data_IF_148142341898
#
_entry.id   IF_148142341898
#
_cell.length_a   1.000
_cell.length_b   1.000
_cell.length_c   1.000
_cell.angle_alpha   90.00
_cell.angle_beta   90.00
_cell.angle_gamma   90.00
#
_symmetry.space_group_name_H-M   'P 1'
#
loop_
_entity.id
_entity.type
_entity.pdbx_description
1 polymer ?
#
# COMPACT_ATOMS: atom_id res chain seq x y z
N UNK A 1 8.42 -14.30 -14.55
CA UNK A 1 6.43 -14.65 -13.67
C UNK A 1 6.48 -12.89 -13.33
N UNK A 2 5.30 -12.25 -14.02
CA UNK A 2 5.02 -10.88 -13.61
C UNK A 2 4.19 -10.94 -12.01
N UNK A 3 4.47 -10.16 -11.20
CA UNK A 3 3.98 -9.93 -9.80
C UNK A 3 2.44 -9.12 -10.12
N UNK A 4 2.23 -9.04 -11.16
CA UNK A 4 0.59 -8.41 -11.88
C UNK A 4 -0.76 -9.15 -11.73
N UNK A 5 -0.37 -10.86 -11.49
CA UNK A 5 -1.53 -11.68 -11.70
C UNK A 5 -1.49 -12.38 -9.81
N UNK A 6 -0.33 -11.90 -9.02
CA UNK A 6 -0.50 -12.02 -7.84
C UNK A 6 -1.54 -11.53 -6.93
N UNK A 7 -2.52 -12.11 -5.94
CA UNK A 7 -3.36 -11.21 -5.16
C UNK A 7 -2.76 -10.71 -4.25
N UNK A 8 -3.29 -9.69 -4.39
CA UNK A 8 -2.69 -8.96 -2.69
C UNK A 8 -3.67 -8.89 -1.70
N UNK A 9 -3.36 -9.72 -0.51
CA UNK A 9 -3.94 -9.86 0.91
C UNK A 9 -3.40 -9.09 2.02
N UNK A 10 -4.31 -8.50 2.73
CA UNK A 10 -3.99 -7.56 3.54
C UNK A 10 -4.51 -8.41 4.89
N UNK A 11 -3.14 -8.40 5.44
CA UNK A 11 -2.94 -8.93 6.60
C UNK A 11 -3.22 -8.42 8.15
N UNK A 12 -3.18 -7.02 7.61
CA UNK A 12 -3.46 -6.53 9.44
C UNK A 12 -3.65 -4.96 8.86
N UNK A 13 -4.28 -4.00 9.99
CA UNK A 13 -4.49 -3.01 9.16
C UNK A 13 -4.95 -2.17 10.59
N UNK A 14 -3.58 -0.62 11.04
CA UNK A 14 -4.23 0.07 12.23
C UNK A 14 -4.55 1.42 11.30
N UNK A 15 -5.76 2.10 11.76
CA UNK A 15 -6.07 2.96 11.75
C UNK A 15 -6.27 3.80 13.00
N UNK A 16 -5.83 5.23 12.63
CA UNK A 16 -5.31 6.80 13.61
C UNK A 16 -5.96 7.52 12.90
N UNK A 17 -7.24 8.15 13.60
CA UNK A 17 -8.01 9.10 12.93
C UNK A 17 -8.57 8.90 11.29
N UNK A 18 -8.69 7.91 10.67
CA UNK A 18 -9.47 7.51 9.41
C UNK A 18 -10.92 6.95 9.30
N UNK A 19 -11.55 7.69 8.56
CA UNK A 19 -13.21 6.59 8.48
C UNK A 19 -12.97 5.48 7.53
N UNK A 20 -13.88 4.87 7.56
CA UNK A 20 -13.97 3.26 7.02
C UNK A 20 -14.05 3.85 5.36
N UNK A 21 -14.22 4.98 4.72
CA UNK A 21 -14.20 4.97 3.49
C UNK A 21 -13.03 5.54 3.18
N UNK A 22 -12.66 6.21 3.44
CA UNK A 22 -11.04 6.29 3.53
C UNK A 22 -10.55 5.53 3.40
N UNK A 23 -10.38 4.73 4.26
CA UNK A 23 -9.53 3.47 4.63
C UNK A 23 -9.33 2.41 3.86
N UNK A 24 -10.98 2.23 3.33
CA UNK A 24 -10.53 1.25 2.40
C UNK A 24 -10.32 2.22 0.73
N UNK A 25 -10.34 3.15 0.57
CA UNK A 25 -9.44 3.37 -0.61
C UNK A 25 -7.74 3.37 -0.54
N UNK A 26 -7.64 3.79 0.42
CA UNK A 26 -6.22 3.67 1.01
C UNK A 26 -5.58 2.71 0.97
N UNK A 27 -6.34 1.25 1.14
CA UNK A 27 -5.65 -0.23 0.79
C UNK A 27 -6.22 -0.52 -0.13
N UNK A 28 -7.25 -0.23 -1.42
CA UNK A 28 -6.97 -0.25 -2.59
C UNK A 28 -5.64 0.39 -3.51
N UNK A 29 -5.20 1.40 -3.01
CA UNK A 29 -3.94 1.93 -2.94
C UNK A 29 -2.68 1.34 -2.95
N UNK A 30 -2.57 1.17 -1.59
CA UNK A 30 -1.92 0.15 -1.26
C UNK A 30 -1.58 -1.11 -2.02
N UNK A 31 -2.59 -1.68 -2.25
CA UNK A 31 -2.34 -2.75 -3.15
C UNK A 31 -1.80 -2.79 -4.62
N UNK A 32 -2.21 -1.67 -4.99
CA UNK A 32 -1.96 -1.26 -6.59
C UNK A 32 -0.41 -1.02 -6.36
N UNK A 33 -0.09 -0.54 -5.28
CA UNK A 33 1.40 -0.20 -4.41
C UNK A 33 2.27 -1.42 -4.26
N UNK A 34 1.92 -1.97 -3.96
CA UNK A 34 2.57 -3.18 -3.66
C UNK A 34 3.03 -4.20 -4.61
N UNK A 35 1.79 -4.49 -6.04
CA UNK A 35 2.11 -4.97 -7.23
C UNK A 35 2.94 -3.88 -7.96
N UNK A 36 2.91 -2.92 -7.35
CA UNK A 36 4.47 -2.47 -8.48
C UNK A 36 5.50 -2.40 -8.05
N UNK A 37 5.79 -2.03 -6.60
CA UNK A 37 7.10 -2.42 -6.42
C UNK A 37 7.52 -3.28 -6.19
N UNK A 38 6.91 -4.80 -6.35
CA UNK A 38 6.69 -6.07 -5.89
C UNK A 38 7.62 -6.44 -7.08
N UNK A 39 7.67 -5.78 -8.76
CA UNK A 39 7.74 -5.83 -9.75
C UNK A 39 9.27 -5.12 -9.84
N UNK A 40 9.50 -3.93 -9.25
CA UNK A 40 10.15 -2.90 -9.80
C UNK A 40 11.71 -3.95 -8.70
N UNK A 41 11.58 -4.76 -8.06
CA UNK A 41 12.44 -5.46 -7.44
C UNK A 41 13.37 -4.30 -6.47
N UNK A 42 12.66 -3.01 -5.60
CA UNK A 42 13.15 -2.30 -4.71
C UNK A 42 12.50 -2.62 -3.30
N UNK A 43 13.78 -2.25 -2.49
CA UNK A 43 13.64 -2.65 -0.83
C UNK A 43 12.37 -1.89 -0.08
N UNK A 44 12.63 -0.22 -0.65
CA UNK A 44 11.42 0.35 -0.32
C UNK A 44 10.95 1.74 -1.50
N UNK A 45 9.97 2.18 -1.52
CA UNK A 45 9.34 3.58 -1.79
C UNK A 45 8.94 4.42 -1.07
N UNK A 46 8.93 5.93 -1.52
CA UNK A 46 7.92 7.01 -0.42
C UNK A 46 6.99 7.14 -2.00
N UNK A 47 5.29 7.33 -2.50
CA UNK A 47 5.27 7.88 -3.37
C UNK A 47 4.12 9.02 -2.34
N UNK A 48 3.81 9.93 -3.09
CA UNK A 48 2.66 10.95 -2.75
C UNK A 48 0.99 10.69 -3.56
N UNK A 49 0.64 10.47 -2.41
CA UNK A 49 -0.90 9.90 -3.16
C UNK A 49 -1.67 11.00 -3.78
N UNK A 50 -0.69 12.07 -3.99
CA UNK A 50 -1.37 13.54 -5.19
C UNK A 50 -0.56 12.95 -6.50
N UNK A 51 0.21 11.89 -7.09
CA UNK A 51 0.66 11.68 -7.43
C UNK A 51 -0.17 10.40 -8.55
N UNK A 52 -1.34 9.90 -7.91
CA UNK A 52 -2.03 9.00 -8.48
C UNK A 52 -3.25 9.92 -8.87
N UNK A 53 -3.67 9.70 -9.98
CA UNK A 53 -4.76 10.48 -10.95
C UNK A 53 -5.76 9.99 -10.30
N UNK A 54 -6.57 9.14 -9.26
CA UNK A 54 -7.62 8.74 -8.50
C UNK A 54 -7.98 9.32 -7.15
N UNK A 55 -6.52 9.74 -6.43
CA UNK A 55 -6.52 10.27 -5.14
C UNK A 55 -7.64 11.35 -4.44
N UNK A 56 -7.78 12.40 -5.69
CA UNK A 56 -8.45 13.43 -5.14
C UNK A 56 -10.21 13.16 -4.54
N UNK A 57 -10.29 12.10 -6.04
CA UNK A 57 -11.79 11.46 -6.44
C UNK A 57 -12.22 10.79 -4.91
N UNK A 58 -11.08 9.96 -4.55
CA UNK A 58 -11.22 9.07 -3.03
C UNK A 58 -10.93 9.73 -1.88
N UNK A 59 -10.86 10.93 -1.83
CA UNK A 59 -10.39 11.67 -0.53
C UNK A 59 -8.82 11.32 -0.38
N UNK A 60 -8.02 10.66 -0.64
CA UNK A 60 -6.99 9.87 -0.82
C UNK A 60 -5.49 11.05 -1.05
N UNK A 61 -6.01 12.56 -1.45
CA UNK A 61 -5.20 13.18 -1.43
C UNK A 61 -4.29 14.20 -0.73
N UNK A 62 -2.72 14.33 -0.56
CA UNK A 62 -2.34 14.68 0.81
C UNK A 62 -1.39 13.66 1.32
N UNK A 63 -1.97 12.16 1.49
CA UNK A 63 -1.58 11.67 2.08
C UNK A 63 0.11 11.10 1.59
N UNK A 64 1.47 10.78 2.06
CA UNK A 64 2.62 10.62 1.64
C UNK A 64 1.71 8.91 2.37
N UNK A 65 2.68 8.01 1.45
CA UNK A 65 3.13 6.30 1.25
C UNK A 65 4.27 6.15 1.33
N UNK A 66 4.46 5.55 2.37
CA UNK A 66 6.04 4.67 2.42
C UNK A 66 5.83 3.38 2.59
N UNK A 67 6.23 2.35 1.27
CA UNK A 67 6.29 1.03 1.37
C UNK A 67 7.76 0.19 1.67
N UNK A 68 7.55 -0.51 2.09
CA UNK A 68 8.79 -1.27 2.65
C UNK A 68 8.74 -2.83 2.24
N UNK A 69 9.57 -3.62 2.05
CA UNK A 69 9.51 -5.18 2.25
C UNK A 69 9.65 -5.29 3.99
N UNK A 70 9.01 -6.18 4.39
CA UNK A 70 9.34 -6.98 5.92
C UNK A 70 10.21 -7.88 6.09
N UNK A 71 10.89 -8.77 4.90
CA UNK A 71 11.50 -9.34 5.13
C UNK A 71 12.81 -9.28 3.95
N UNK A 72 13.83 -9.27 4.19
CA UNK A 72 15.27 -8.87 3.50
C UNK A 72 14.82 -10.11 2.03
N UNK A 73 14.87 -11.50 2.33
CA UNK A 73 14.52 -12.78 1.42
C UNK A 73 13.52 -12.53 0.71
N UNK A 74 12.02 -12.42 1.22
CA UNK A 74 10.77 -12.42 0.68
C UNK A 74 10.41 -10.96 -0.68
N UNK A 75 10.22 -11.41 -1.31
CA UNK A 75 9.42 -10.40 -2.27
C UNK A 75 7.91 -10.30 -2.01
N UNK A 76 7.15 -10.71 -1.22
CA UNK A 76 5.68 -11.11 -0.87
C UNK A 76 4.99 -10.01 0.15
N UNK A 77 6.26 -10.18 1.02
CA UNK A 77 5.39 -9.68 2.23
C UNK A 77 6.11 -7.77 2.28
N UNK A 78 4.92 -6.86 2.50
CA UNK A 78 5.27 -5.35 2.58
C UNK A 78 4.75 -5.02 3.81
N UNK A 79 5.14 -4.00 4.12
CA UNK A 79 4.60 -2.99 5.11
C UNK A 79 4.62 -2.12 4.10
N UNK A 80 3.04 -1.20 4.84
CA UNK A 80 2.60 0.58 4.10
C UNK A 80 2.32 1.35 5.53
N UNK A 81 2.54 2.46 5.11
CA UNK A 81 2.20 3.51 6.09
C UNK A 81 2.04 4.60 5.04
N UNK A 82 0.35 4.79 5.20
CA UNK A 82 0.36 6.34 4.88
C UNK A 82 -0.06 7.17 5.91
N UNK A 83 0.35 8.65 5.58
CA UNK A 83 0.84 9.53 6.99
C UNK A 83 0.50 11.10 6.25
N UNK A 84 -0.80 11.92 6.87
CA UNK A 84 -1.22 12.62 6.61
C UNK A 84 -1.24 13.70 7.95
N UNK A 85 -0.48 14.67 7.84
CA UNK A 85 -0.99 15.86 9.18
C UNK A 85 -0.53 14.43 10.60
N UNK A 86 -1.77 14.77 11.34
CA UNK A 86 -1.91 13.64 12.68
C UNK A 86 -2.77 11.90 12.38
N UNK A 87 -3.29 12.20 11.03
CA UNK A 87 -3.71 10.75 10.44
C UNK A 87 -2.71 9.96 10.19
N UNK A 88 -3.16 8.53 10.35
CA UNK A 88 -1.90 7.65 9.99
C UNK A 88 -2.76 6.48 9.84
N UNK A 89 -2.67 5.49 8.89
CA UNK A 89 -2.79 4.10 8.51
C UNK A 89 -1.61 3.60 8.25
N UNK A 90 -1.54 2.45 8.88
CA UNK A 90 -0.44 1.24 9.40
C UNK A 90 -0.95 -0.04 8.49
N UNK A 91 -0.66 -0.91 7.32
CA UNK A 91 -0.82 -2.09 6.66
C UNK A 91 0.07 -2.60 6.52
N UNK A 92 -0.23 -3.85 6.29
CA UNK A 92 0.86 -5.01 6.71
C UNK A 92 0.16 -6.29 5.15
N UNK A 93 0.92 -6.36 4.57
CA UNK A 93 -0.20 -7.09 3.40
C UNK A 93 1.02 -7.86 2.96
N UNK A 94 0.55 -9.23 1.81
CA UNK A 94 1.37 -10.11 1.28
C UNK A 94 0.83 -10.48 0.09
N UNK A 95 1.58 -10.78 -0.95
CA UNK A 95 1.60 -11.21 -2.37
C UNK A 95 1.15 -12.76 -2.66
N UNK A 96 0.06 -13.37 -2.66
CA UNK A 96 -0.26 -14.63 -2.71
C UNK A 96 0.11 -15.42 -4.91
N UNK A 97 1.05 -16.22 -5.15
CA UNK A 97 0.91 -16.65 -6.07
C UNK A 97 -0.99 -16.90 -5.81
N UNK A 98 -1.64 -17.05 -7.45
CA UNK A 98 -3.10 -17.49 -7.70
C UNK A 98 -2.09 -18.73 -8.22
N UNK A 99 -2.40 -19.99 -7.53
CA UNK A 99 -2.77 -20.95 -8.51
C UNK A 99 -3.86 -21.36 -9.15
#
# INVERSE_FOLDING_TARGET
MSNQYKKAVIDDVESNGINEGLQENLLDLFESSMKKAATTLIHSAELYTTDFFTSKERGCDGFKLSIKRIFKDSRNAWHGVFQKDNIKLTVIGHLEECN
#
